data_IF_440278170010
#
_entry.id   IF_440278170010
#
_cell.length_a   1.000
_cell.length_b   1.000
_cell.length_c   1.000
_cell.angle_alpha   90.00
_cell.angle_beta   90.00
_cell.angle_gamma   90.00
#
_symmetry.space_group_name_H-M   'P 1'
#
loop_
_entity.id
_entity.type
_entity.pdbx_description
1 polymer ?
#
# COMPACT_ATOMS: atom_id res chain seq x y z
N UNK A 1 -23.45 -65.09 -52.45
CA UNK A 1 -24.13 -63.81 -52.46
C UNK A 1 -23.55 -62.79 -51.47
N UNK A 2 -23.72 -61.94 -52.06
CA UNK A 2 -23.66 -60.67 -51.67
C UNK A 2 -23.50 -59.30 -53.02
N UNK A 3 -24.45 -58.85 -53.04
CA UNK A 3 -24.65 -57.68 -54.31
C UNK A 3 -24.48 -56.16 -53.25
N UNK A 4 -23.56 -55.28 -54.15
CA UNK A 4 -24.09 -54.06 -54.33
C UNK A 4 -23.45 -53.36 -55.29
N UNK A 5 -24.65 -52.92 -56.18
CA UNK A 5 -24.50 -52.11 -57.31
C UNK A 5 -23.96 -50.70 -57.18
N UNK A 6 -23.07 -49.95 -58.26
CA UNK A 6 -23.53 -49.07 -59.19
C UNK A 6 -23.27 -47.71 -59.28
N UNK A 7 -22.98 -46.83 -60.04
CA UNK A 7 -23.24 -45.78 -60.92
C UNK A 7 -22.95 -44.52 -60.15
N UNK A 8 -22.32 -43.27 -60.58
CA UNK A 8 -22.16 -42.80 -61.98
C UNK A 8 -21.69 -41.51 -61.60
N UNK A 9 -21.32 -41.41 -62.91
CA UNK A 9 -21.30 -39.41 -63.63
C UNK A 9 -20.50 -38.15 -62.66
N UNK A 10 -19.20 -38.17 -63.56
CA UNK A 10 -18.56 -36.96 -63.91
C UNK A 10 -19.35 -35.94 -64.08
N UNK A 11 -18.89 -34.70 -63.68
CA UNK A 11 -18.93 -33.37 -64.55
C UNK A 11 -17.92 -32.23 -64.13
N UNK A 12 -17.65 -32.19 -64.93
CA UNK A 12 -16.63 -30.57 -64.57
C UNK A 12 -17.54 -29.37 -64.98
N UNK A 13 -17.65 -28.83 -64.16
CA UNK A 13 -18.21 -26.97 -64.17
C UNK A 13 -17.48 -25.90 -64.00
N UNK A 14 -16.86 -25.18 -64.65
CA UNK A 14 -15.73 -23.84 -64.49
C UNK A 14 -16.69 -22.76 -64.46
N UNK A 15 -16.46 -21.75 -63.59
CA UNK A 15 -16.57 -20.30 -63.60
C UNK A 15 -15.74 -19.46 -62.58
N UNK A 16 -14.76 -18.93 -62.87
CA UNK A 16 -15.09 -17.58 -63.24
C UNK A 16 -15.08 -16.53 -62.27
N UNK A 17 -13.99 -15.35 -62.17
CA UNK A 17 -13.86 -14.27 -61.55
C UNK A 17 -15.06 -13.58 -60.31
N UNK A 18 -14.68 -12.76 -58.94
CA UNK A 18 -14.29 -11.45 -59.28
C UNK A 18 -13.59 -11.38 -58.17
N UNK A 19 -12.51 -10.59 -57.86
CA UNK A 19 -11.84 -10.12 -56.75
C UNK A 19 -12.68 -8.96 -56.68
N UNK A 20 -13.51 -9.18 -55.24
CA UNK A 20 -13.80 -7.81 -54.21
C UNK A 20 -12.60 -8.26 -53.32
N UNK A 21 -12.29 -6.64 -53.32
CA UNK A 21 -11.08 -5.65 -52.69
C UNK A 21 -12.59 -6.04 -51.21
N UNK A 22 -12.58 -6.44 -50.17
CA UNK A 22 -12.77 -5.97 -48.91
C UNK A 22 -12.16 -4.66 -48.72
N UNK A 23 -12.66 -3.85 -48.74
CA UNK A 23 -12.36 -2.26 -47.69
C UNK A 23 -12.23 -3.35 -45.92
N UNK A 24 -10.22 -3.57 -46.24
CA UNK A 24 -10.44 -3.61 -44.62
C UNK A 24 -10.98 -2.38 -43.70
N UNK A 25 -11.47 -2.91 -42.76
CA UNK A 25 -11.47 -2.15 -41.56
C UNK A 25 -10.56 -1.37 -41.26
N UNK A 26 -10.20 -0.10 -40.97
CA UNK A 26 -8.92 0.70 -40.47
C UNK A 26 -9.03 0.26 -39.40
N UNK A 27 -7.58 -0.48 -39.58
CA UNK A 27 -7.02 -1.56 -38.18
C UNK A 27 -6.95 -0.01 -37.58
N UNK A 28 -7.60 0.48 -36.44
CA UNK A 28 -7.10 1.02 -35.58
C UNK A 28 -6.36 0.25 -34.48
N UNK A 29 -4.75 0.35 -35.12
CA UNK A 29 -3.95 -0.36 -34.50
C UNK A 29 -3.30 0.74 -33.01
N UNK A 30 -4.40 0.71 -31.70
CA UNK A 30 -4.14 1.91 -30.99
C UNK A 30 -3.31 1.35 -29.84
N UNK A 31 -2.75 0.22 -29.94
CA UNK A 31 -2.27 -0.55 -28.60
C UNK A 31 -1.21 -1.75 -29.83
N UNK A 32 -0.65 -0.87 -31.03
CA UNK A 32 0.69 -1.88 -31.18
C UNK A 32 1.95 -1.79 -30.80
N UNK A 33 2.72 -2.66 -29.66
CA UNK A 33 4.00 -2.81 -29.44
C UNK A 33 4.33 -1.90 -28.80
N UNK A 34 4.16 -1.97 -27.33
CA UNK A 34 5.04 -1.67 -25.93
C UNK A 34 5.98 -2.77 -25.42
N UNK A 35 7.02 -3.21 -25.88
CA UNK A 35 7.65 -4.19 -25.43
C UNK A 35 7.69 -4.49 -24.03
N UNK A 36 7.51 -5.37 -23.26
CA UNK A 36 8.02 -5.65 -22.01
C UNK A 36 8.04 -4.79 -21.16
N UNK A 37 7.37 -3.95 -20.20
CA UNK A 37 7.44 -3.80 -18.65
C UNK A 37 6.87 -4.47 -17.97
N UNK A 38 7.23 -5.27 -17.54
CA UNK A 38 6.76 -6.11 -16.20
C UNK A 38 5.51 -5.91 -16.16
N UNK A 39 4.31 -6.46 -16.59
CA UNK A 39 3.15 -6.82 -16.26
C UNK A 39 2.44 -6.58 -14.90
N UNK A 40 2.43 -4.98 -15.03
CA UNK A 40 1.30 -5.33 -13.69
C UNK A 40 -0.12 -5.53 -13.88
N UNK A 41 -0.22 -6.99 -13.79
CA UNK A 41 -1.75 -7.05 -13.87
C UNK A 41 -2.34 -6.63 -13.30
N UNK A 42 -2.97 -6.01 -13.77
CA UNK A 42 -4.56 -5.49 -13.31
C UNK A 42 -5.01 -6.11 -12.37
N UNK A 43 -4.56 -6.20 -11.36
CA UNK A 43 -5.10 -6.53 -10.07
C UNK A 43 -6.52 -6.11 -10.04
N UNK A 44 -7.79 -6.72 -10.57
CA UNK A 44 -9.43 -6.14 -9.73
C UNK A 44 -9.36 -6.04 -8.26
N UNK A 45 -8.96 -5.39 -7.73
CA UNK A 45 -8.65 -5.50 -6.05
C UNK A 45 -8.12 -4.45 -5.14
N UNK A 46 -9.24 -3.47 -4.65
CA UNK A 46 -9.21 -3.19 -3.31
C UNK A 46 -7.54 -2.61 -2.84
N UNK A 47 -6.68 -2.72 -3.33
CA UNK A 47 -5.39 -2.12 -2.51
C UNK A 47 -4.89 -1.44 -3.04
N UNK A 48 -3.51 -0.46 -2.03
CA UNK A 48 -2.95 0.45 -2.67
C UNK A 48 -1.98 0.30 -3.62
N UNK A 49 -1.71 0.82 -4.86
CA UNK A 49 -1.13 0.43 -5.89
C UNK A 49 0.75 0.99 -5.48
N UNK A 50 0.67 1.98 -4.88
CA UNK A 50 2.08 2.30 -4.50
C UNK A 50 2.61 1.12 -3.80
N UNK A 51 2.17 0.20 -2.98
CA UNK A 51 2.60 -0.62 -2.45
C UNK A 51 2.74 -1.83 -2.72
N UNK A 52 1.74 -2.36 -3.73
CA UNK A 52 1.57 -3.51 -4.46
C UNK A 52 3.49 -3.32 -5.34
N UNK A 53 3.36 -1.71 -6.27
CA UNK A 53 4.52 -1.29 -6.81
C UNK A 53 6.14 -2.05 -5.56
N UNK A 54 5.33 -1.26 -4.58
CA UNK A 54 7.13 -1.42 -3.79
C UNK A 54 6.90 -3.09 -3.20
N UNK A 55 6.06 -3.64 -3.25
CA UNK A 55 6.53 -5.41 -3.01
C UNK A 55 7.01 -5.78 -4.36
N UNK A 56 6.98 -5.82 -5.49
CA UNK A 56 7.26 -5.94 -6.68
C UNK A 56 8.97 -5.92 -6.63
N UNK A 57 9.02 -4.58 -6.16
CA UNK A 57 10.91 -3.95 -6.24
C UNK A 57 11.29 -4.81 -5.10
N UNK A 58 10.85 -5.24 -3.92
CA UNK A 58 11.04 -5.66 -2.78
C UNK A 58 11.44 -7.37 -3.22
N UNK A 59 10.52 -8.01 -3.94
CA UNK A 59 11.40 -9.31 -4.81
C UNK A 59 12.45 -9.91 -5.07
N UNK A 60 12.77 -8.43 -5.94
CA UNK A 60 14.12 -8.82 -6.77
C UNK A 60 15.38 -7.83 -5.91
N UNK A 61 15.11 -6.72 -5.35
CA UNK A 61 16.52 -5.75 -4.39
C UNK A 61 16.82 -6.98 -3.01
N UNK A 62 17.65 -7.44 -3.53
CA UNK A 62 18.20 -7.59 -1.50
C UNK A 62 18.66 -6.72 -0.76
N UNK A 63 19.55 -5.85 -1.07
CA UNK A 63 19.09 -4.36 -0.43
C UNK A 63 18.37 -4.22 0.21
N UNK A 64 17.11 -3.82 -0.54
CA UNK A 64 16.09 -3.58 -0.01
C UNK A 64 14.93 -4.40 1.23
N UNK A 65 15.24 -5.60 0.79
CA UNK A 65 14.89 -6.77 1.58
C UNK A 65 15.57 -6.84 3.50
N UNK A 66 16.84 -6.55 2.87
CA UNK A 66 17.51 -6.09 4.26
C UNK A 66 17.04 -4.87 4.95
N UNK A 67 16.66 -3.77 4.49
CA UNK A 67 16.36 -2.19 5.04
C UNK A 67 14.87 -2.74 5.49
N UNK A 68 13.89 -3.07 5.02
CA UNK A 68 12.68 -3.64 5.75
C UNK A 68 12.65 -4.56 6.99
N UNK A 69 13.55 -5.72 7.17
CA UNK A 69 13.98 -6.59 8.11
C UNK A 69 14.50 -5.78 9.03
N UNK A 70 15.89 -4.97 9.16
CA UNK A 70 16.23 -4.01 9.37
C UNK A 70 14.89 -3.03 10.49
N UNK A 71 14.25 -2.33 9.88
CA UNK A 71 12.92 -2.02 10.25
C UNK A 71 12.03 -2.56 11.05
N UNK A 72 11.58 -3.64 10.68
CA UNK A 72 10.72 -4.55 11.21
C UNK A 72 11.05 -4.61 12.70
N UNK A 73 12.56 -5.34 12.81
CA UNK A 73 13.43 -5.71 13.81
C UNK A 73 13.68 -4.96 14.89
N UNK A 74 14.08 -3.72 14.45
CA UNK A 74 13.99 -2.57 15.67
C UNK A 74 12.63 -2.14 16.09
N UNK A 75 11.46 -2.37 15.16
CA UNK A 75 9.70 -1.97 15.67
C UNK A 75 9.72 -3.19 17.21
N UNK A 76 9.58 -4.52 16.68
CA UNK A 76 9.79 -5.30 17.04
C UNK A 76 10.43 -4.79 18.88
N UNK A 77 11.74 -4.94 18.56
CA UNK A 77 12.55 -5.12 19.48
C UNK A 77 11.81 -3.60 20.58
N UNK A 78 12.05 -2.66 19.66
CA UNK A 78 11.11 -0.97 20.81
C UNK A 78 10.18 -1.34 21.76
N UNK A 79 9.63 -2.34 21.54
CA UNK A 79 8.36 -2.62 22.34
C UNK A 79 8.34 -3.64 23.63
N UNK A 80 9.68 -4.41 22.95
CA UNK A 80 10.21 -5.44 23.83
C UNK A 80 11.03 -4.18 25.15
N UNK A 81 11.47 -3.42 24.58
CA UNK A 81 12.44 -2.30 25.64
C UNK A 81 11.64 -1.88 26.03
N UNK A 82 10.86 -1.09 25.66
CA UNK A 82 9.76 -0.03 26.53
C UNK A 82 9.29 -0.44 27.53
N UNK A 83 8.69 -1.86 27.60
CA UNK A 83 7.98 -2.81 28.06
C UNK A 83 8.77 -3.10 29.84
N UNK A 84 9.57 -3.60 29.71
CA UNK A 84 10.64 -3.78 30.58
C UNK A 84 10.07 -2.61 31.78
N UNK A 85 11.13 -1.62 31.44
CA UNK A 85 10.88 -0.09 32.17
C UNK A 85 9.28 0.03 32.54
N UNK A 86 8.64 -0.40 32.18
CA UNK A 86 7.33 0.20 31.97
C UNK A 86 6.72 -0.24 33.42
N UNK A 87 6.92 -1.60 33.32
CA UNK A 87 6.19 -2.65 34.00
C UNK A 87 6.86 -2.06 35.40
N UNK A 88 8.37 -2.28 35.75
CA UNK A 88 8.87 -1.56 37.34
C UNK A 88 8.19 -0.37 37.18
N UNK A 89 8.22 0.59 36.59
CA UNK A 89 8.01 1.97 36.99
C UNK A 89 6.40 1.76 37.61
N UNK A 90 5.79 1.28 36.84
CA UNK A 90 4.01 1.24 36.74
C UNK A 90 3.77 0.68 38.17
N UNK A 91 4.99 -0.40 38.20
CA UNK A 91 4.45 -1.64 39.64
C UNK A 91 5.14 -0.53 40.65
N UNK A 92 6.05 0.53 40.47
CA UNK A 92 6.91 0.96 41.89
C UNK A 92 5.48 2.35 42.17
N UNK A 93 5.14 2.97 41.20
CA UNK A 93 3.59 3.66 41.50
C UNK A 93 2.82 2.77 42.08
N UNK A 94 2.69 1.33 41.79
CA UNK A 94 1.18 0.95 42.62
C UNK A 94 1.50 1.08 43.95
N UNK A 95 2.96 0.34 44.38
CA UNK A 95 3.29 0.60 45.98
C UNK A 95 3.11 1.97 46.56
N UNK A 96 2.77 3.08 45.96
CA UNK A 96 2.69 4.63 46.24
C UNK A 96 1.59 4.26 46.42
N UNK A 97 0.65 3.91 45.52
CA UNK A 97 -0.92 4.10 45.73
C UNK A 97 -1.58 3.44 46.68
N UNK A 98 -1.06 2.24 47.16
CA UNK A 98 -1.52 1.20 48.05
C UNK A 98 -1.19 1.98 49.44
N UNK A 99 -0.26 2.34 49.74
CA UNK A 99 0.55 3.30 50.39
C UNK A 99 -0.24 3.90 51.30
N UNK A 100 -0.47 4.50 50.28
CA UNK A 100 -1.33 6.34 50.14
C UNK A 100 -2.87 5.81 50.77
N UNK A 101 -3.23 4.49 50.17
CA UNK A 101 -4.45 3.47 50.68
C UNK A 101 -5.08 3.44 51.82
N UNK A 102 -3.57 2.63 52.19
CA UNK A 102 -3.29 2.37 53.60
C UNK A 102 -3.59 3.26 54.98
N UNK A 103 -2.86 4.55 54.30
CA UNK A 103 -2.59 6.17 54.91
C UNK A 103 -4.22 6.41 55.58
N UNK A 104 -4.82 6.16 54.67
CA UNK A 104 -6.46 6.77 55.17
C UNK A 104 -6.98 6.52 56.49
N UNK A 105 -6.98 4.83 56.30
CA UNK A 105 -7.78 4.12 57.82
C UNK A 105 -6.90 4.56 58.94
N UNK A 106 -5.00 5.84 58.61
CA UNK A 106 -4.81 6.04 60.27
C UNK A 106 -5.45 7.04 60.61
N UNK A 107 -6.48 6.96 61.69
CA UNK A 107 -7.28 8.03 62.48
C UNK A 107 -6.51 9.29 63.18
N UNK A 108 -5.24 8.92 63.69
CA UNK A 108 -4.56 10.14 64.03
C UNK A 108 -4.01 10.94 63.03
N UNK A 109 -4.61 12.05 63.25
CA UNK A 109 -4.23 13.10 61.82
C UNK A 109 -2.95 13.86 61.96
N UNK A 110 -2.17 13.82 63.11
CA UNK A 110 -0.95 13.86 62.93
C UNK A 110 0.09 12.83 62.40
N UNK A 111 -0.31 11.77 62.85
CA UNK A 111 0.88 10.06 62.27
C UNK A 111 0.76 10.40 60.72
N UNK A 112 -0.91 10.40 60.28
CA UNK A 112 -1.69 10.53 59.29
C UNK A 112 -0.62 11.37 58.28
N UNK A 113 -0.64 12.73 58.70
CA UNK A 113 0.34 13.64 57.87
C UNK A 113 1.65 13.43 57.97
N UNK A 114 2.07 12.81 58.83
CA UNK A 114 3.63 12.42 58.37
C UNK A 114 4.07 11.36 57.81
N UNK A 115 3.22 10.04 57.97
CA UNK A 115 3.07 8.93 57.20
C UNK A 115 2.72 9.53 55.34
N UNK A 116 1.71 10.68 55.28
CA UNK A 116 1.66 10.98 53.86
C UNK A 116 2.75 11.86 53.43
N UNK A 117 3.50 12.78 54.21
CA UNK A 117 5.03 13.54 53.44
C UNK A 117 5.99 12.26 53.38
N UNK A 118 6.35 11.42 53.95
CA UNK A 118 7.31 10.77 53.93
C UNK A 118 6.45 9.23 52.44
N UNK A 119 6.01 8.93 52.50
CA UNK A 119 5.41 8.82 50.90
C UNK A 119 5.69 9.87 50.25
N UNK A 120 5.12 10.64 49.98
CA UNK A 120 5.56 11.65 48.80
C UNK A 120 7.01 12.00 48.64
N UNK A 121 7.88 11.86 49.73
CA UNK A 121 9.34 12.40 50.14
C UNK A 121 9.94 11.08 49.28
N UNK A 122 9.06 10.10 49.33
CA UNK A 122 10.20 8.63 49.22
C UNK A 122 9.56 8.50 47.54
N UNK A 123 8.58 8.65 46.66
CA UNK A 123 7.80 8.99 45.29
C UNK A 123 8.93 9.85 44.36
N UNK A 124 8.83 11.32 45.03
CA UNK A 124 9.36 12.08 44.35
C UNK A 124 10.53 12.15 44.20
N UNK A 125 11.49 11.48 45.18
CA UNK A 125 12.96 10.92 44.99
C UNK A 125 13.27 9.42 44.10
N UNK A 126 12.01 8.80 44.01
CA UNK A 126 11.92 7.81 43.03
C UNK A 126 11.56 8.21 41.34
N UNK A 127 11.09 9.12 41.28
CA UNK A 127 10.96 10.37 40.39
C UNK A 127 11.98 10.74 39.08
N UNK A 128 12.72 11.46 40.57
CA UNK A 128 14.31 11.91 39.67
C UNK A 128 15.16 10.91 39.70
N UNK A 129 14.95 9.40 40.27
CA UNK A 129 15.98 8.59 39.74
C UNK A 129 15.53 7.66 38.74
N UNK A 130 14.31 8.13 38.48
CA UNK A 130 13.84 7.18 37.18
C UNK A 130 13.77 8.22 36.00
N UNK A 131 13.67 9.55 35.88
CA UNK A 131 13.56 11.03 35.25
C UNK A 131 14.48 10.54 33.63
N UNK A 132 15.20 10.69 34.19
CA UNK A 132 16.06 10.06 32.52
C UNK A 132 15.74 9.09 31.85
N UNK A 133 15.18 7.72 32.83
CA UNK A 133 14.40 6.79 32.03
C UNK A 133 13.40 7.15 30.77
N UNK A 134 12.48 7.86 31.59
CA UNK A 134 11.45 8.21 30.77
C UNK A 134 11.23 9.06 29.91
N UNK A 135 12.18 10.20 29.94
CA UNK A 135 12.91 10.86 28.93
C UNK A 135 12.70 10.23 28.07
N UNK A 136 13.90 8.99 27.96
CA UNK A 136 14.64 7.99 27.09
C UNK A 136 13.54 6.89 26.10
N UNK A 137 12.68 6.52 26.89
CA UNK A 137 11.50 5.84 26.61
C UNK A 137 10.62 7.12 25.76
N UNK A 138 10.67 8.19 26.35
CA UNK A 138 9.59 9.48 25.05
C UNK A 138 10.59 9.65 23.90
N UNK A 139 11.93 9.48 23.64
CA UNK A 139 12.46 10.03 22.92
C UNK A 139 12.83 8.45 21.91
N UNK A 140 12.84 7.31 22.44
CA UNK A 140 12.10 5.78 21.18
C UNK A 140 11.10 5.90 20.97
N UNK A 141 9.73 6.69 21.62
CA UNK A 141 8.63 6.26 20.29
C UNK A 141 8.80 7.42 19.88
N UNK A 142 9.11 8.84 19.91
CA UNK A 142 9.32 9.87 18.95
C UNK A 142 10.21 9.74 17.81
N UNK A 143 11.45 8.52 18.04
CA UNK A 143 11.92 7.67 16.71
C UNK A 143 11.64 6.87 15.86
N UNK A 144 10.67 6.36 16.86
CA UNK A 144 9.96 5.11 16.14
C UNK A 144 8.78 6.20 15.00
N UNK A 145 8.25 6.80 15.62
CA UNK A 145 7.19 7.21 14.37
C UNK A 145 7.99 8.06 13.61
N UNK A 146 9.47 8.86 13.88
CA UNK A 146 9.99 9.57 12.71
C UNK A 146 10.44 8.42 11.75
N UNK A 147 10.91 7.21 12.28
CA UNK A 147 11.23 5.95 11.20
C UNK A 147 10.10 5.77 10.42
N UNK A 148 8.70 5.62 10.93
CA UNK A 148 7.12 5.29 10.08
C UNK A 148 7.29 6.26 9.22
N UNK A 149 7.14 7.51 9.44
CA UNK A 149 7.06 8.66 8.45
C UNK A 149 7.75 8.34 7.29
N UNK A 150 9.27 8.42 7.14
CA UNK A 150 10.53 8.03 6.68
C UNK A 150 10.37 7.37 6.05
N UNK A 151 10.04 5.87 6.27
CA UNK A 151 9.56 4.69 5.70
C UNK A 151 8.53 4.91 4.71
N UNK A 152 7.52 5.36 5.17
CA UNK A 152 6.54 5.74 3.99
C UNK A 152 6.84 6.57 2.97
N UNK A 153 8.01 7.85 3.42
CA UNK A 153 8.11 8.64 2.30
C UNK A 153 9.36 7.66 1.52
N UNK A 154 9.81 7.32 1.85
CA UNK A 154 10.93 6.06 1.03
C UNK A 154 10.31 5.42 0.10
N UNK A 155 8.78 4.31 0.37
CA UNK A 155 8.49 3.92 0.17
C UNK A 155 7.94 4.26 -1.30
N UNK A 156 7.27 5.53 -1.29
CA UNK A 156 6.40 6.43 -2.27
C UNK A 156 7.73 6.63 -3.21
N UNK A 157 8.76 7.73 -3.10
CA UNK A 157 10.24 8.07 -3.85
C UNK A 157 10.52 6.93 -4.20
N UNK A 158 10.77 5.43 -3.90
CA UNK A 158 10.90 4.60 -4.50
C UNK A 158 10.49 4.04 -5.69
N UNK A 159 9.02 3.95 -5.41
CA UNK A 159 8.06 3.79 -6.35
C UNK A 159 7.43 4.91 -8.00
N UNK A 160 8.01 6.20 -7.63
CA UNK A 160 7.59 7.24 -8.28
C UNK A 160 8.13 6.37 -9.43
N UNK A 161 9.31 6.12 -10.08
CA UNK A 161 10.40 6.10 -11.20
C UNK A 161 9.34 4.87 -11.98
N UNK A 162 8.96 4.20 -11.53
CA UNK A 162 8.18 2.70 -12.04
C UNK A 162 6.91 3.36 -12.78
N UNK A 163 6.06 3.81 -11.81
CA UNK A 163 4.80 4.78 -12.14
C UNK A 163 5.25 5.84 -13.46
N UNK A 164 6.20 6.51 -13.43
CA UNK A 164 6.60 7.13 -14.71
C UNK A 164 7.30 6.60 -15.79
N UNK A 165 8.01 5.31 -15.67
CA UNK A 165 8.01 4.53 -16.57
C UNK A 165 6.78 3.97 -17.12
N UNK A 166 5.86 3.82 -15.87
CA UNK A 166 4.58 3.12 -16.80
C UNK A 166 3.92 4.48 -17.54
N UNK A 167 3.67 5.97 -17.43
CA UNK A 167 3.16 6.70 -18.22
C UNK A 167 3.60 7.15 -19.31
N UNK A 168 5.09 7.05 -19.02
CA UNK A 168 5.77 6.84 -20.75
C UNK A 168 6.01 6.11 -21.49
N UNK A 169 5.68 4.84 -21.07
CA UNK A 169 5.39 3.92 -22.00
C UNK A 169 3.83 3.78 -22.59
N UNK A 170 3.18 4.47 -22.29
CA UNK A 170 1.72 4.19 -22.38
C UNK A 170 1.05 5.85 -22.89
N UNK A 171 1.87 6.52 -23.36
CA UNK A 171 1.23 8.21 -23.76
C UNK A 171 0.30 8.56 -24.33
N UNK A 172 -1.00 9.25 -23.88
CA UNK A 172 -2.26 9.72 -24.27
C UNK A 172 -1.94 10.75 -25.38
N UNK A 173 -2.41 9.62 -26.57
CA UNK A 173 -2.37 11.10 -27.58
C UNK A 173 -4.12 11.53 -27.72
N UNK A 174 -4.27 12.43 -28.05
CA UNK A 174 -5.53 13.18 -27.92
C UNK A 174 -6.37 13.15 -29.69
N UNK A 175 -5.62 12.28 -30.34
CA UNK A 175 -5.83 12.38 -31.73
C UNK A 175 -7.33 11.68 -31.93
N UNK A 176 -6.92 10.40 -31.37
CA UNK A 176 -8.20 9.36 -31.67
C UNK A 176 -9.82 9.51 -30.85
N UNK A 177 -9.44 10.67 -29.73
CA UNK A 177 -10.56 11.20 -28.71
C UNK A 177 -11.06 12.78 -29.92
N UNK A 178 -10.05 13.37 -30.26
CA UNK A 178 -10.44 14.55 -31.01
C UNK A 178 -11.57 13.99 -32.29
N UNK A 179 -10.68 12.87 -33.31
CA UNK A 179 -11.69 12.88 -33.93
C UNK A 179 -12.92 11.99 -33.87
N UNK A 180 -13.17 11.45 -32.54
CA UNK A 180 -14.18 11.24 -32.18
C UNK A 180 -15.36 11.70 -31.62
N UNK A 181 -14.78 13.23 -30.70
CA UNK A 181 -15.66 13.88 -30.85
C UNK A 181 -16.41 14.75 -31.75
N UNK A 182 -15.58 14.77 -32.98
CA UNK A 182 -15.60 15.73 -34.38
C UNK A 182 -17.12 14.20 -35.04
N UNK A 183 -17.06 13.09 -35.17
CA UNK A 183 -18.04 12.48 -35.65
C UNK A 183 -18.72 12.49 -34.71
N UNK A 184 -19.03 12.76 -33.37
CA UNK A 184 -20.25 13.12 -32.85
C UNK A 184 -21.07 14.34 -32.79
N UNK A 185 -20.23 15.34 -33.02
CA UNK A 185 -20.29 17.03 -33.76
C UNK A 185 -21.34 16.80 -34.54
N UNK A 186 -20.99 16.04 -35.46
CA UNK A 186 -21.34 15.93 -37.51
C UNK A 186 -23.01 14.78 -36.63
N UNK A 187 -22.78 13.96 -36.24
CA UNK A 187 -24.36 13.50 -36.25
C UNK A 187 -25.10 14.31 -34.97
N UNK A 188 -24.94 15.06 -34.41
CA UNK A 188 -25.69 16.34 -33.33
C UNK A 188 -26.09 16.61 -34.45
N UNK A 189 -25.44 17.17 -35.30
CA UNK A 189 -25.79 18.56 -36.56
C UNK A 189 -27.58 18.17 -37.34
N UNK A 190 -26.26 16.84 -38.09
CA UNK A 190 -27.86 16.33 -38.61
C UNK A 190 -29.26 15.81 -37.99
N UNK A 191 -28.99 15.08 -36.53
CA UNK A 191 -30.39 15.77 -35.65
C UNK A 191 -31.30 16.62 -36.04
N UNK A 192 -30.14 17.93 -35.73
CA UNK A 192 -30.75 19.18 -35.11
C UNK A 192 -31.11 19.76 -36.58
N UNK A 193 -31.10 19.19 -37.91
CA UNK A 193 -31.74 19.46 -38.45
C UNK A 193 -32.61 18.65 -39.47
N UNK A 194 -33.03 17.75 -38.70
CA UNK A 194 -34.39 16.90 -39.33
C UNK A 194 -35.38 17.26 -38.28
N UNK A 195 -35.79 18.82 -39.19
CA UNK A 195 -37.35 18.92 -38.82
C UNK A 195 -38.64 17.92 -39.71
#
# INVERSE_FOLDING_TARGET
MKKILFSSALFLLIISCSEKTENKPLENNVVDNVGSSTSLKSGRGKGNMVLDIYTELLKNDKKLQKLEKKIEDINKETNVVISDYETIINKSDSYYNDANELTRSIIDSMTKKEIEKEIKFSSERYDLKTKKIKDLIVKINQNTSIIKDQHTIFKIKKTLPEIEKYQDAHPLKTDSLENFVNKQNQLLSELKNLK
#
